data_IF_146949652804
#
_entry.id   IF_146949652804
#
_cell.length_a   1.000
_cell.length_b   1.000
_cell.length_c   1.000
_cell.angle_alpha   90.00
_cell.angle_beta   90.00
_cell.angle_gamma   90.00
#
_symmetry.space_group_name_H-M   'P 1'
#
loop_
_entity.id
_entity.type
_entity.pdbx_description
1 polymer ?
#
# COMPACT_ATOMS: atom_id res chain seq x y z
N UNK A 1 -10.22 -5.24 -15.58
CA UNK A 1 -8.54 -4.40 -15.49
C UNK A 1 -7.53 -5.60 -15.92
N UNK A 2 -6.40 -4.94 -17.24
CA UNK A 2 -4.96 -5.63 -17.07
C UNK A 2 -4.41 -5.67 -15.92
N UNK A 3 -3.26 -6.52 -15.52
CA UNK A 3 -2.67 -6.27 -14.48
C UNK A 3 -1.49 -4.77 -15.06
N UNK A 4 -1.21 -4.86 -16.42
CA UNK A 4 -0.39 -3.48 -16.61
C UNK A 4 -1.21 -2.13 -16.20
N UNK A 5 -2.63 -2.15 -16.77
CA UNK A 5 -3.18 -0.35 -16.50
C UNK A 5 -3.14 -0.38 -14.76
N UNK A 6 -3.47 -1.33 -13.98
CA UNK A 6 -3.03 -1.28 -12.27
C UNK A 6 -1.73 -1.03 -12.31
N UNK A 7 -0.63 -1.34 -12.68
CA UNK A 7 1.11 -1.13 -11.88
C UNK A 7 1.72 0.02 -12.49
N UNK A 8 0.54 0.87 -14.12
CA UNK A 8 0.83 1.94 -14.49
C UNK A 8 0.15 3.01 -13.75
N UNK A 9 -1.11 2.69 -13.34
CA UNK A 9 -1.66 3.44 -12.18
C UNK A 9 -0.96 3.82 -10.44
N UNK A 10 -0.84 2.59 -10.21
CA UNK A 10 0.18 2.70 -8.91
C UNK A 10 1.43 3.30 -8.96
N UNK A 11 1.97 2.48 -10.01
CA UNK A 11 3.83 3.52 -10.19
C UNK A 11 3.54 5.28 -10.34
N UNK A 12 2.56 5.52 -10.68
CA UNK A 12 2.10 6.76 -10.88
C UNK A 12 1.86 7.88 -9.54
N UNK A 13 0.68 6.44 -8.58
CA UNK A 13 0.29 6.97 -7.43
C UNK A 13 1.20 7.26 -6.27
N UNK A 14 2.28 6.23 -6.91
CA UNK A 14 3.44 5.98 -5.61
C UNK A 14 3.95 7.68 -5.67
N UNK A 15 4.54 8.62 -6.36
CA UNK A 15 5.33 9.54 -6.10
C UNK A 15 3.99 10.57 -5.94
N UNK A 16 2.85 10.19 -6.47
CA UNK A 16 2.01 11.35 -6.08
C UNK A 16 2.15 11.38 -4.48
N UNK A 17 1.80 10.06 -3.65
CA UNK A 17 1.82 10.03 -2.27
C UNK A 17 2.93 10.76 -1.65
N UNK A 18 3.99 10.57 -2.28
CA UNK A 18 4.96 11.07 -1.35
C UNK A 18 5.53 12.74 -1.68
N UNK A 19 4.81 13.50 -2.80
CA UNK A 19 4.77 14.55 -3.27
C UNK A 19 3.67 15.23 -2.18
N UNK A 20 2.74 14.89 -1.78
CA UNK A 20 1.95 15.34 -1.01
C UNK A 20 1.96 14.66 0.50
N UNK A 21 3.35 14.31 0.97
CA UNK A 21 3.79 14.03 2.21
C UNK A 21 2.37 12.84 2.80
N UNK A 22 1.91 12.14 1.43
CA UNK A 22 0.74 11.36 2.28
C UNK A 22 1.56 10.26 3.70
N UNK A 23 1.03 9.57 4.31
CA UNK A 23 1.09 8.60 5.19
C UNK A 23 1.13 7.31 3.82
N UNK A 24 1.80 6.11 4.63
CA UNK A 24 2.03 5.05 3.81
C UNK A 24 0.44 4.22 3.93
N UNK A 25 0.18 4.40 5.19
CA UNK A 25 -1.39 3.66 5.48
C UNK A 25 -2.55 4.14 4.53
N UNK A 26 -2.38 5.83 4.45
CA UNK A 26 -3.50 6.03 3.00
C UNK A 26 -3.21 5.48 1.67
N UNK A 27 -1.87 5.39 1.18
CA UNK A 27 -1.10 4.51 0.24
C UNK A 27 -2.09 3.10 -0.01
N UNK A 28 -1.95 2.33 1.40
CA UNK A 28 -1.94 0.97 1.55
C UNK A 28 -4.00 1.21 1.42
N UNK A 29 -4.43 2.20 1.91
CA UNK A 29 -5.88 2.06 1.99
C UNK A 29 -6.66 2.43 0.37
N UNK A 30 -5.91 3.16 -0.52
CA UNK A 30 -6.31 3.56 -1.37
C UNK A 30 -6.13 2.65 -2.52
N UNK A 31 -5.03 1.75 -2.59
CA UNK A 31 -4.81 0.18 -2.75
C UNK A 31 -6.20 -0.45 -3.01
N UNK A 32 -6.06 -0.64 -1.85
CA UNK A 32 -7.52 -1.41 -1.39
C UNK A 32 -9.06 -0.80 -2.20
N UNK A 33 -8.84 0.23 -1.98
CA UNK A 33 -10.22 0.79 -2.38
C UNK A 33 -10.30 0.74 -3.64
N UNK A 34 -9.17 1.09 -4.39
CA UNK A 34 -8.98 1.00 -5.98
C UNK A 34 -9.27 -0.30 -6.30
N UNK A 35 -8.48 -1.68 -5.73
CA UNK A 35 -8.69 -2.62 -6.36
C UNK A 35 -10.07 -3.64 -5.78
N UNK A 36 -11.13 -3.32 -4.68
CA UNK A 36 -11.99 -3.56 -4.32
C UNK A 36 -13.36 -3.02 -5.33
N UNK A 37 -12.66 -2.23 -5.54
CA UNK A 37 -13.82 -0.92 -6.64
C UNK A 37 -13.74 -1.69 -7.89
N UNK A 38 -12.81 -2.08 -8.51
CA UNK A 38 -12.13 -2.74 -9.60
C UNK A 38 -12.65 -4.16 -10.03
N UNK A 39 -12.71 -4.78 -9.02
CA UNK A 39 -13.26 -6.11 -8.87
C UNK A 39 -15.21 -6.04 -9.28
N UNK A 40 -15.60 -5.36 -8.88
CA UNK A 40 -17.11 -5.56 -8.72
C UNK A 40 -17.49 -4.09 -10.17
N UNK A 41 -16.70 -3.36 -10.78
CA UNK A 41 -17.28 -2.42 -11.44
C UNK A 41 -16.14 -2.33 -12.71
N UNK A 42 -16.99 -2.92 -13.60
CA UNK A 42 -15.61 -2.43 -14.74
C UNK A 42 -15.76 -0.73 -15.16
N UNK A 43 -14.15 -0.99 -15.51
CA UNK A 43 -13.89 0.83 -15.60
C UNK A 43 -13.08 1.52 -16.92
N UNK A 44 -13.49 2.36 -18.04
CA UNK A 44 -13.05 2.14 -18.71
C UNK A 44 -11.93 2.91 -18.38
N UNK A 45 -10.57 3.01 -19.49
CA UNK A 45 -9.00 3.24 -19.56
C UNK A 45 -8.48 4.73 -19.12
N UNK A 46 -9.42 5.53 -20.04
CA UNK A 46 -9.55 6.92 -19.77
C UNK A 46 -10.34 7.50 -18.18
N UNK A 47 -10.97 6.58 -17.74
CA UNK A 47 -11.55 7.09 -16.44
C UNK A 47 -10.21 6.43 -15.42
N UNK A 48 -9.38 5.74 -15.49
CA UNK A 48 -8.27 4.82 -14.60
C UNK A 48 -7.82 6.16 -13.78
N UNK A 49 -7.50 7.22 -14.22
CA UNK A 49 -6.98 8.23 -13.73
C UNK A 49 -7.52 9.13 -12.51
N UNK A 50 -8.55 9.44 -12.90
CA UNK A 50 -10.26 9.29 -11.93
C UNK A 50 -10.26 8.72 -10.89
N UNK A 51 -10.15 7.64 -11.17
CA UNK A 51 -10.62 6.20 -10.18
C UNK A 51 -9.56 6.64 -8.80
N UNK A 52 -8.41 6.46 -9.88
CA UNK A 52 -7.06 6.68 -8.26
C UNK A 52 -6.91 7.62 -7.45
N UNK A 53 -6.77 9.05 -8.07
CA UNK A 53 -7.36 9.89 -7.55
C UNK A 53 -8.32 10.36 -6.32
N UNK A 54 -9.70 9.63 -6.94
CA UNK A 54 -11.11 9.42 -6.38
C UNK A 54 -10.82 8.50 -4.82
N UNK A 55 -9.81 6.92 -5.37
CA UNK A 55 -9.48 6.23 -4.21
C UNK A 55 -8.59 6.95 -3.09
N UNK A 56 -7.74 7.70 -3.73
CA UNK A 56 -6.36 8.58 -2.81
C UNK A 56 -7.49 9.49 -1.98
N UNK A 57 -8.35 10.70 -2.61
CA UNK A 57 -9.41 11.08 -1.83
C UNK A 57 -9.94 10.60 -0.58
N UNK A 58 -10.34 9.16 -1.10
CA UNK A 58 -11.03 8.77 0.19
C UNK A 58 -10.55 8.16 1.21
N UNK A 59 -9.33 7.46 0.70
CA UNK A 59 -8.12 7.02 1.76
C UNK A 59 -7.74 8.22 2.48
N UNK A 60 -7.37 9.22 1.81
CA UNK A 60 -6.97 10.42 2.95
C UNK A 60 -8.05 10.99 4.05
N UNK A 61 -9.21 10.94 3.09
CA UNK A 61 -10.34 11.25 4.05
C UNK A 61 -10.21 10.76 5.35
N UNK A 62 -9.96 8.86 5.38
CA UNK A 62 -10.23 8.24 6.72
C UNK A 62 -9.17 8.53 7.57
N UNK A 63 -7.67 8.50 7.22
CA UNK A 63 -6.44 8.66 7.81
C UNK A 63 -5.56 10.00 7.80
N UNK A 64 -5.79 10.91 7.46
CA UNK A 64 -4.67 11.81 6.72
C UNK A 64 -5.70 13.03 7.77
N UNK A 65 -4.31 13.60 8.58
CA UNK A 65 -5.43 15.22 10.04
C UNK A 65 -5.50 16.68 8.58
N UNK A 66 -4.51 16.02 7.80
CA UNK A 66 -4.89 17.51 6.53
C UNK A 66 -5.25 16.79 5.05
N UNK A 67 -6.23 16.44 4.69
CA UNK A 67 -6.42 15.18 3.03
C UNK A 67 -5.88 16.15 2.25
N UNK A 68 -5.51 16.01 1.31
CA UNK A 68 -5.75 17.06 -0.34
C UNK A 68 -6.70 17.41 -0.43
N UNK A 69 -7.23 19.03 -1.00
CA UNK A 69 -8.37 18.94 -1.50
C UNK A 69 -8.67 18.70 -2.90
N UNK A 70 -9.63 18.68 -3.21
CA UNK A 70 -10.49 18.28 -4.70
C UNK A 70 -9.42 18.96 -5.45
N UNK A 71 -9.29 20.39 -5.57
CA UNK A 71 -8.76 21.18 -6.96
C UNK A 71 -7.08 20.77 -7.04
N UNK A 72 -6.44 20.38 -5.95
CA UNK A 72 -5.20 19.67 -5.99
C UNK A 72 -5.00 18.36 -6.50
N UNK A 73 -5.88 17.36 -5.95
CA UNK A 73 -6.16 16.28 -7.04
C UNK A 73 -6.59 16.00 -8.15
N UNK A 74 -7.54 17.27 -8.66
CA UNK A 74 -7.39 17.08 -10.16
C UNK A 74 -6.71 17.84 -11.13
N UNK A 75 -5.67 18.93 -10.55
CA UNK A 75 -4.46 19.46 -10.84
C UNK A 75 -3.62 18.65 -11.64
N UNK A 76 -3.50 17.54 -10.66
CA UNK A 76 -2.89 16.22 -11.16
C UNK A 76 -2.79 15.10 -12.69
N UNK A 77 -4.56 15.69 -12.62
CA UNK A 77 -4.79 14.83 -14.28
C UNK A 77 -4.79 16.11 -15.27
N UNK A 78 -4.26 17.09 -15.14
CA UNK A 78 -4.02 17.94 -16.18
C UNK A 78 -5.14 18.72 -16.65
N UNK A 79 -6.57 19.04 -15.72
CA UNK A 79 -7.47 19.32 -15.85
C UNK A 79 -8.72 18.32 -17.02
N UNK A 80 -7.95 16.81 -16.71
CA UNK A 80 -8.87 16.28 -18.20
C UNK A 80 -10.64 15.91 -17.13
N UNK A 81 -10.59 16.14 -15.35
CA UNK A 81 -11.94 15.70 -15.33
C UNK A 81 -12.12 16.39 -14.08
N UNK A 82 -13.52 17.45 -14.06
CA UNK A 82 -14.47 18.34 -13.38
C UNK A 82 -14.33 17.60 -12.07
N UNK A 83 -14.65 19.01 -10.71
CA UNK A 83 -15.27 18.45 -9.80
C UNK A 83 -16.27 17.94 -9.76
N UNK A 84 -17.43 18.01 -10.79
CA UNK A 84 -18.49 16.81 -10.67
C UNK A 84 -18.18 15.67 -10.31
N UNK A 85 -17.46 15.21 -11.65
CA UNK A 85 -16.89 13.92 -12.35
C UNK A 85 -16.55 13.14 -10.68
N UNK A 86 -15.58 13.73 -10.15
CA UNK A 86 -14.51 13.55 -9.08
C UNK A 86 -15.26 13.01 -7.63
N UNK A 87 -16.41 14.38 -7.63
CA UNK A 87 -17.28 13.82 -6.14
C UNK A 87 -18.60 13.00 -6.32
N UNK A 88 -19.20 12.79 -7.85
CA UNK A 88 -19.62 11.61 -8.29
C UNK A 88 -19.05 10.43 -8.18
N UNK A 89 -18.10 10.79 -8.53
CA UNK A 89 -17.36 8.78 -8.92
C UNK A 89 -16.99 8.97 -7.04
N UNK A 90 -16.52 9.54 -6.04
CA UNK A 90 -16.54 9.75 -4.67
C UNK A 90 -17.61 8.61 -4.33
N UNK A 91 -18.68 9.18 -4.53
CA UNK A 91 -20.40 8.72 -4.32
C UNK A 91 -20.55 7.56 -4.43
N UNK A 92 -20.49 7.31 -6.13
CA UNK A 92 -20.19 5.57 -6.89
C UNK A 92 -19.27 4.63 -5.85
N UNK A 93 -18.45 5.00 -5.52
CA UNK A 93 -16.62 4.13 -5.22
C UNK A 93 -17.61 3.60 -3.53
N UNK A 94 -17.97 4.90 -2.52
CA UNK A 94 -18.57 4.39 -1.41
C UNK A 94 -19.46 3.87 -1.48
N UNK A 95 -20.40 4.06 -2.01
CA UNK A 95 -21.93 3.27 -2.31
C UNK A 95 -21.61 1.56 -2.68
N UNK A 96 -20.59 1.17 -3.59
CA UNK A 96 -20.49 0.34 -4.10
C UNK A 96 -19.40 -0.56 -3.12
N UNK A 97 -18.70 -0.23 -2.27
CA UNK A 97 -17.78 -0.63 -1.04
C UNK A 97 -18.99 -0.98 0.31
N UNK A 98 -20.00 -0.62 0.10
CA UNK A 98 -21.43 -0.02 1.23
C UNK A 98 -20.64 0.51 2.28
N UNK A 99 -19.78 1.68 2.10
CA UNK A 99 -18.87 2.57 3.39
C UNK A 99 -17.97 1.64 3.88
N UNK A 100 -17.49 0.56 3.80
CA UNK A 100 -16.60 -0.20 4.21
C UNK A 100 -15.40 0.23 3.78
N UNK A 101 -15.03 0.70 4.71
CA UNK A 101 -13.28 0.96 4.15
C UNK A 101 -11.99 0.97 4.70
N UNK A 102 -12.38 -0.22 5.97
CA UNK A 102 -11.74 -0.50 6.83
C UNK A 102 -10.62 -1.66 6.46
N UNK A 103 -9.37 -1.91 6.18
CA UNK A 103 -9.02 -2.91 6.24
C UNK A 103 -7.24 -3.71 6.70
N UNK A 104 -6.88 -4.72 6.80
CA UNK A 104 -5.98 -4.91 6.83
C UNK A 104 -4.98 -4.67 6.05
N UNK A 105 -3.99 -3.59 6.53
CA UNK A 105 -2.92 -3.07 5.78
C UNK A 105 -1.55 -3.58 5.62
N UNK A 106 -0.69 -3.66 5.05
CA UNK A 106 0.29 -3.94 5.24
C UNK A 106 1.22 -3.22 6.15
N UNK A 107 1.14 -1.49 6.04
CA UNK A 107 1.43 -0.49 7.08
C UNK A 107 1.26 -0.96 8.14
N UNK A 108 0.48 -1.20 8.80
CA UNK A 108 -0.19 -1.86 10.07
C UNK A 108 0.57 -2.77 10.31
N UNK A 109 0.64 -4.10 10.07
CA UNK A 109 1.56 -5.56 10.37
C UNK A 109 3.05 -5.34 9.93
N UNK A 110 3.75 -4.31 9.49
CA UNK A 110 4.58 -3.49 9.73
C UNK A 110 4.82 -2.87 10.79
N UNK A 111 4.15 -1.62 11.26
CA UNK A 111 4.13 -1.04 12.54
C UNK A 111 3.71 -2.22 13.57
N UNK A 112 3.02 -3.18 13.62
CA UNK A 112 2.50 -4.19 14.80
C UNK A 112 4.40 -4.94 15.11
N UNK A 113 4.47 -5.72 13.89
CA UNK A 113 6.03 -6.74 14.03
C UNK A 113 7.25 -5.60 14.07
N UNK A 114 7.27 -4.54 13.99
CA UNK A 114 8.21 -3.90 14.41
C UNK A 114 8.06 -3.53 15.96
N UNK A 115 6.92 -2.90 16.32
CA UNK A 115 6.31 -2.48 17.97
C UNK A 115 6.86 -4.59 18.61
N UNK A 116 6.46 -5.13 18.15
CA UNK A 116 6.78 -6.60 18.69
C UNK A 116 7.92 -7.19 18.65
N UNK A 117 8.95 -6.97 18.28
CA UNK A 117 10.29 -7.37 17.88
C UNK A 117 11.25 -6.38 19.54
N UNK A 118 10.50 -5.03 19.45
CA UNK A 118 11.41 -4.27 20.46
C UNK A 118 10.63 -4.56 21.80
N UNK A 119 9.09 -5.07 21.76
CA UNK A 119 9.01 -5.63 23.21
C UNK A 119 9.39 -7.12 23.48
N UNK A 120 9.88 -7.66 22.33
CA UNK A 120 10.36 -9.42 22.75
C UNK A 120 12.29 -8.75 23.00
N UNK A 121 12.86 -8.19 23.42
CA UNK A 121 14.40 -7.21 23.72
C UNK A 121 15.01 -7.77 22.09
N UNK A 122 14.38 -8.21 21.04
CA UNK A 122 14.92 -8.85 19.98
C UNK A 122 16.13 -7.76 19.02
N UNK A 123 15.49 -6.33 19.22
CA UNK A 123 15.77 -5.71 18.45
C UNK A 123 16.02 -4.29 19.26
N UNK A 124 16.96 -3.56 18.87
CA UNK A 124 17.08 -1.82 19.55
C UNK A 124 16.13 -1.22 18.85
N UNK A 125 15.54 0.08 19.42
CA UNK A 125 14.56 0.64 18.84
C UNK A 125 14.95 1.52 17.80
N UNK A 126 16.37 1.90 17.65
CA UNK A 126 16.79 2.84 16.68
C UNK A 126 16.99 1.44 15.61
N UNK A 127 17.66 0.46 15.11
CA UNK A 127 17.88 -0.97 14.46
C UNK A 127 16.38 -0.93 13.44
N UNK A 128 15.30 -1.14 14.44
CA UNK A 128 13.78 -1.62 14.65
C UNK A 128 13.01 -0.86 13.74
N UNK A 129 13.47 0.43 13.86
CA UNK A 129 12.95 1.95 13.25
C UNK A 129 13.32 1.74 11.78
N UNK A 130 15.14 1.79 11.76
CA UNK A 130 15.50 1.36 10.44
C UNK A 130 15.26 0.03 9.36
N UNK A 131 14.96 -0.79 9.93
CA UNK A 131 14.25 -1.71 9.19
C UNK A 131 13.24 -1.92 8.83
N UNK A 132 12.39 -1.23 9.64
CA UNK A 132 10.88 -0.71 9.16
C UNK A 132 10.97 0.38 8.21
N UNK A 133 11.46 1.50 8.08
CA UNK A 133 12.06 2.31 7.00
C UNK A 133 11.85 1.77 5.48
N UNK A 134 13.25 0.50 5.79
CA UNK A 134 13.29 0.21 4.48
C UNK A 134 12.55 -1.19 4.25
N UNK A 135 11.80 -1.46 4.93
CA UNK A 135 10.56 -2.62 4.63
C UNK A 135 9.56 -1.40 4.20
N UNK A 136 9.10 -0.63 4.54
CA UNK A 136 8.33 0.16 4.19
C UNK A 136 8.71 0.48 2.77
N UNK A 137 9.86 1.07 2.60
CA UNK A 137 10.17 1.30 1.19
C UNK A 137 9.64 0.31 -0.32
N UNK A 138 10.32 -0.88 0.54
CA UNK A 138 10.09 -2.40 -0.50
C UNK A 138 8.73 -2.82 -0.72
N UNK A 139 7.94 -2.29 0.31
CA UNK A 139 6.17 -2.95 0.56
C UNK A 139 5.42 -1.39 -0.57
N UNK A 140 6.09 -0.45 -0.75
CA UNK A 140 5.83 0.55 -1.46
C UNK A 140 5.49 0.10 -3.06
N UNK A 141 6.92 -0.79 -3.19
CA UNK A 141 7.19 -1.04 -4.54
C UNK A 141 6.37 -2.02 -5.03
N UNK A 142 6.06 -3.22 -3.80
CA UNK A 142 5.48 -3.99 -4.19
C UNK A 142 3.47 -4.22 -4.10
N UNK A 143 3.73 -3.23 -4.00
CA UNK A 143 1.75 -2.73 -3.83
C UNK A 143 1.50 -2.37 -5.85
N UNK A 144 2.89 -1.75 -6.40
CA UNK A 144 2.60 -1.69 -7.68
C UNK A 144 2.40 -2.74 -8.70
N UNK A 145 3.01 -4.03 -8.34
CA UNK A 145 3.44 -5.23 -8.82
C UNK A 145 1.94 -6.25 -8.67
N UNK A 146 1.16 -6.34 -9.50
CA UNK A 146 0.26 -7.30 -9.69
C UNK A 146 0.78 -8.32 -8.48
N UNK A 147 1.66 -9.29 -8.64
CA UNK A 147 2.11 -10.79 -8.88
C UNK A 147 1.64 -10.33 -7.47
N UNK A 148 1.93 -9.90 -6.39
CA UNK A 148 1.90 -9.41 -4.87
C UNK A 148 0.49 -9.30 -4.08
N UNK A 149 -0.48 -9.40 -4.88
CA UNK A 149 -1.99 -9.10 -4.94
C UNK A 149 -2.30 -10.27 -4.03
N UNK A 150 -1.89 -11.49 -4.51
CA UNK A 150 -2.07 -12.69 -3.93
C UNK A 150 -1.35 -13.11 -2.25
N UNK A 151 -0.73 -12.57 -2.47
CA UNK A 151 -0.33 -12.56 -0.48
C UNK A 151 -1.26 -11.82 0.39
N UNK A 152 -0.89 -12.42 1.79
CA UNK A 152 -1.36 -11.27 2.47
C UNK A 152 -1.40 -10.17 3.01
N UNK A 153 -1.50 -9.38 3.68
CA UNK A 153 -1.10 -8.21 4.16
C UNK A 153 -0.08 -8.66 5.04
N UNK A 154 -0.10 -9.39 6.01
CA UNK A 154 0.90 -10.16 7.21
C UNK A 154 1.73 -10.34 6.52
N UNK A 155 1.85 -11.18 5.88
CA UNK A 155 2.16 -12.45 5.09
C UNK A 155 3.12 -11.15 4.35
N UNK A 156 3.29 -10.20 3.63
CA UNK A 156 4.27 -9.25 2.55
C UNK A 156 5.05 -8.33 3.70
N UNK A 157 4.25 -7.71 5.04
CA UNK A 157 4.66 -7.22 5.81
C UNK A 157 5.68 -7.79 6.60
N UNK A 158 5.91 -8.82 7.05
CA UNK A 158 6.93 -9.79 8.00
C UNK A 158 8.25 -10.32 6.82
N UNK A 159 7.75 -10.52 5.27
CA UNK A 159 8.67 -10.84 4.66
C UNK A 159 9.66 -9.29 3.83
N UNK A 160 8.93 -8.21 3.91
CA UNK A 160 9.66 -7.18 3.81
C UNK A 160 10.33 -6.70 4.31
N UNK A 161 10.28 -6.80 5.97
CA UNK A 161 11.11 -6.67 7.22
C UNK A 161 12.30 -7.94 7.17
N UNK A 162 12.60 -9.22 7.22
CA UNK A 162 13.21 -10.38 6.86
C UNK A 162 13.96 -9.78 5.77
N UNK A 163 13.28 -9.18 4.93
CA UNK A 163 14.50 -8.59 3.36
C UNK A 163 15.23 -7.10 3.94
N UNK A 164 14.21 -6.39 4.95
CA UNK A 164 15.37 -4.93 5.06
C UNK A 164 16.09 -5.32 6.15
N UNK A 165 16.12 -6.34 6.75
CA UNK A 165 17.28 -6.97 8.35
C UNK A 165 18.47 -7.81 7.84
N UNK A 166 18.09 -8.56 6.33
CA UNK A 166 19.22 -9.31 5.48
C UNK A 166 19.81 -7.75 4.80
N UNK A 167 19.39 -6.78 4.28
CA UNK A 167 19.60 -5.56 3.60
C UNK A 167 20.86 -4.59 4.65
N UNK A 168 20.07 -4.65 5.71
CA UNK A 168 20.90 -3.51 6.75
C UNK A 168 21.50 -4.70 7.40
N UNK A 169 22.19 -5.96 7.26
CA UNK A 169 23.13 -7.00 8.27
C UNK A 169 22.64 -6.93 9.78
N UNK A 170 21.79 -6.94 10.46
CA UNK A 170 21.48 -7.06 11.56
C UNK A 170 21.73 -7.90 12.37
N UNK A 171 22.06 -8.41 13.21
CA UNK A 171 22.46 -9.56 13.98
C UNK A 171 21.60 -10.46 14.77
N UNK A 172 20.37 -9.55 15.30
CA UNK A 172 19.32 -10.59 14.91
C UNK A 172 17.83 -10.60 14.23
N UNK A 173 18.02 -11.22 13.30
CA UNK A 173 16.74 -11.53 11.96
C UNK A 173 15.14 -11.21 12.49
N UNK A 174 14.50 -10.84 12.08
CA UNK A 174 12.87 -11.32 12.37
C UNK A 174 12.68 -12.56 12.68
N UNK A 175 11.84 -13.29 13.67
CA UNK A 175 11.00 -14.61 13.63
C UNK A 175 10.00 -14.26 12.71
N UNK A 176 10.29 -15.18 11.44
CA UNK A 176 9.30 -15.27 10.52
C UNK A 176 7.88 -16.20 10.74
N UNK A 177 8.46 -17.15 12.04
CA UNK A 177 6.84 -17.33 12.95
C UNK A 177 5.99 -16.51 13.13
N UNK A 178 6.50 -15.57 13.66
CA UNK A 178 5.61 -14.44 13.78
C UNK A 178 4.19 -13.77 13.29
N UNK A 179 4.05 -14.31 11.88
CA UNK A 179 3.06 -13.91 11.19
C UNK A 179 2.29 -15.59 11.30
N UNK A 180 2.39 -16.53 11.75
CA UNK A 180 1.95 -17.80 11.87
C UNK A 180 1.69 -18.50 10.04
N UNK A 181 2.62 -17.89 9.04
CA UNK A 181 2.42 -18.36 7.73
C UNK A 181 2.92 -19.58 7.57
N UNK A 182 2.75 -20.64 6.36
CA UNK A 182 3.54 -21.45 6.17
C UNK A 182 5.07 -20.93 5.34
N UNK A 183 5.47 -21.70 5.89
CA UNK A 183 7.32 -21.76 4.81
C UNK A 183 7.33 -21.46 4.03
N UNK A 184 6.62 -22.37 3.20
CA UNK A 184 6.61 -22.80 1.67
C UNK A 184 6.14 -20.67 0.90
N UNK A 185 5.26 -20.39 1.41
CA UNK A 185 4.51 -19.22 1.36
C UNK A 185 5.50 -18.06 1.36
N UNK A 186 5.89 -17.95 3.08
CA UNK A 186 7.54 -17.29 2.86
C UNK A 186 8.35 -17.08 2.01
N UNK A 187 8.94 -18.20 1.71
CA UNK A 187 9.98 -18.72 0.62
C UNK A 187 9.54 -17.64 -0.72
N UNK A 188 8.69 -18.56 -1.21
CA UNK A 188 7.74 -17.81 -2.43
C UNK A 188 7.79 -16.09 -2.22
N UNK A 189 7.00 -15.45 -1.20
CA UNK A 189 6.83 -13.87 -1.05
C UNK A 189 8.44 -13.44 -1.33
N UNK A 190 9.42 -14.01 -0.33
CA UNK A 190 10.77 -13.78 0.07
C UNK A 190 11.46 -13.41 -1.58
N UNK A 191 11.40 -14.80 -1.94
CA UNK A 191 11.97 -14.45 -3.35
C UNK A 191 11.72 -13.89 -4.18
N UNK A 192 10.36 -13.37 -4.57
CA UNK A 192 9.54 -12.70 -5.61
C UNK A 192 10.30 -11.07 -5.07
N UNK A 193 10.02 -10.92 -3.84
CA UNK A 193 10.44 -9.36 -2.79
C UNK A 193 12.13 -9.37 -3.50
N UNK A 194 12.77 -10.56 -3.56
CA UNK A 194 14.51 -10.03 -3.55
C UNK A 194 15.14 -9.82 -5.49
N UNK A 195 13.53 -10.53 -5.98
CA UNK A 195 13.96 -10.27 -7.55
C UNK A 195 13.41 -9.07 -7.62
N UNK A 196 12.64 -7.99 -6.99
CA UNK A 196 11.69 -7.22 -6.93
C UNK A 196 13.05 -5.90 -6.81
N UNK A 197 13.81 -5.97 -5.80
CA UNK A 197 14.79 -5.24 -4.90
C UNK A 197 16.61 -5.03 -6.19
N UNK A 198 16.53 -6.14 -6.86
CA UNK A 198 17.83 -6.25 -7.35
C UNK A 198 17.76 -5.73 -8.56
#
# INVERSE_FOLDING_TARGET
VTAESRCKLLSWLIPVHRQFHLSFESLCLTVNTLDRFLTTTPVAADCFQLLGVTSLLIACKQVEVHPPRVKQLLALCCGAFSRQQLCNLECIVLHKLHFSLGAPTISFFLEHFTHARVEAGQAEVSEALEAQALARGVAELSLADYAFTSYTPSLLAICCLALADRMLQLPRPVDLGLGGHAEAAVQDCLGKLQLLVA
#
